data_IF_215669927383
#
_entry.id   IF_215669927383
#
_cell.length_a   1.000
_cell.length_b   1.000
_cell.length_c   1.000
_cell.angle_alpha   90.00
_cell.angle_beta   90.00
_cell.angle_gamma   90.00
#
_symmetry.space_group_name_H-M   'P 1'
#
loop_
_entity.id
_entity.type
_entity.pdbx_description
1 polymer ?
#
# COMPACT_ATOMS: atom_id res chain seq x y z
N UNK A 1 -33.26 -36.31 34.25
CA UNK A 1 -33.36 -34.71 33.98
C UNK A 1 -32.06 -34.67 35.39
N UNK A 2 -31.23 -34.22 34.73
CA UNK A 2 -29.66 -34.32 35.08
C UNK A 2 -29.26 -33.60 36.40
N UNK A 3 -27.93 -34.41 36.69
CA UNK A 3 -27.86 -34.80 38.18
C UNK A 3 -26.73 -33.47 38.72
N UNK A 4 -26.21 -33.59 39.98
CA UNK A 4 -25.23 -32.98 40.65
C UNK A 4 -24.15 -33.12 40.44
N UNK A 5 -23.21 -32.09 40.92
CA UNK A 5 -21.80 -32.72 41.89
C UNK A 5 -20.68 -32.02 41.52
N UNK A 6 -20.19 -31.08 42.45
CA UNK A 6 -18.95 -30.78 43.32
C UNK A 6 -17.84 -29.44 42.74
N UNK A 7 -18.27 -28.49 43.41
CA UNK A 7 -16.65 -27.85 43.85
C UNK A 7 -15.52 -28.60 44.38
N UNK A 8 -14.21 -27.62 44.80
CA UNK A 8 -13.12 -28.02 45.30
C UNK A 8 -12.25 -26.85 45.32
N UNK A 9 -12.21 -26.29 46.51
CA UNK A 9 -11.04 -25.39 47.32
C UNK A 9 -10.31 -26.54 48.16
N UNK A 10 -8.56 -26.67 47.90
CA UNK A 10 -7.81 -26.99 48.88
C UNK A 10 -5.99 -26.63 48.41
N UNK A 11 -5.57 -25.52 49.41
CA UNK A 11 -4.14 -25.33 48.90
C UNK A 11 -3.67 -26.31 50.65
N UNK A 12 -2.02 -27.01 49.90
CA UNK A 12 -2.19 -27.49 51.61
C UNK A 12 -0.46 -27.67 50.82
N UNK A 13 0.95 -27.07 52.70
CA UNK A 13 2.11 -26.77 51.93
C UNK A 13 2.92 -28.05 52.81
N UNK A 14 3.89 -27.65 53.24
CA UNK A 14 5.51 -28.91 53.82
C UNK A 14 5.46 -30.14 53.28
N UNK A 15 6.72 -30.47 53.13
CA UNK A 15 8.03 -30.08 54.05
C UNK A 15 9.12 -30.63 53.16
N UNK A 16 10.31 -30.04 53.28
CA UNK A 16 11.84 -29.80 52.83
C UNK A 16 13.04 -31.35 53.26
N UNK A 17 14.35 -30.89 52.30
CA UNK A 17 15.01 -29.87 52.19
C UNK A 17 16.29 -30.28 51.29
N UNK A 18 16.99 -29.34 50.69
CA UNK A 18 18.73 -29.22 50.35
C UNK A 18 18.29 -27.71 49.87
N UNK A 19 19.41 -27.05 50.27
CA UNK A 19 19.69 -25.23 50.10
C UNK A 19 20.77 -25.36 49.21
N UNK A 20 21.19 -24.13 49.34
CA UNK A 20 21.09 -22.74 48.19
C UNK A 20 22.37 -22.51 47.33
N UNK A 21 22.35 -21.31 46.52
CA UNK A 21 22.36 -20.46 46.64
C UNK A 21 22.03 -18.84 46.04
N UNK A 22 21.36 -17.59 46.38
CA UNK A 22 21.94 -16.02 46.07
C UNK A 22 21.59 -15.66 44.67
N UNK A 23 20.74 -14.96 44.99
CA UNK A 23 20.66 -13.30 44.24
C UNK A 23 21.78 -12.34 43.47
N UNK A 24 21.51 -11.42 42.76
CA UNK A 24 21.44 -10.50 42.43
C UNK A 24 22.77 -10.09 41.06
N UNK A 25 22.11 -9.21 40.16
CA UNK A 25 22.54 -7.66 39.79
C UNK A 25 23.91 -8.03 39.25
N UNK A 26 24.44 -7.57 38.02
CA UNK A 26 25.10 -6.63 37.60
C UNK A 26 25.43 -6.17 35.90
N UNK A 27 25.42 -5.79 35.49
CA UNK A 27 26.32 -4.38 35.09
C UNK A 27 27.92 -4.91 34.49
N UNK A 28 28.17 -3.98 33.32
CA UNK A 28 29.50 -4.22 32.30
C UNK A 28 31.09 -4.90 32.78
N UNK A 29 31.32 -5.48 31.65
CA UNK A 29 32.69 -5.15 31.22
C UNK A 29 33.56 -6.72 31.53
N UNK A 30 34.18 -6.95 30.26
CA UNK A 30 35.71 -7.15 29.87
C UNK A 30 36.39 -8.28 30.34
N UNK A 31 36.98 -8.93 29.09
CA UNK A 31 38.01 -9.79 28.81
C UNK A 31 38.27 -10.92 28.54
N UNK A 32 38.66 -11.72 27.46
CA UNK A 32 39.32 -12.60 26.68
C UNK A 32 39.83 -12.69 25.25
N UNK A 33 40.91 -12.47 25.38
CA UNK A 33 41.39 -12.23 23.60
C UNK A 33 42.67 -13.27 23.97
N UNK A 34 42.54 -14.01 22.95
CA UNK A 34 44.24 -13.57 22.01
C UNK A 34 44.12 -14.10 20.25
N UNK A 35 44.39 -12.96 19.74
CA UNK A 35 45.01 -13.42 18.50
C UNK A 35 44.47 -14.02 16.95
N UNK A 36 44.17 -12.63 16.15
CA UNK A 36 45.24 -12.98 14.83
C UNK A 36 44.16 -12.31 13.72
N UNK A 37 45.49 -11.08 13.59
CA UNK A 37 45.40 -9.64 12.61
C UNK A 37 44.54 -10.55 11.29
N UNK A 38 43.04 -9.33 10.97
CA UNK A 38 43.07 -9.76 9.85
C UNK A 38 42.00 -9.07 9.64
N UNK A 39 42.25 -7.24 8.87
CA UNK A 39 41.58 -6.64 8.23
C UNK A 39 40.85 -6.81 6.97
N UNK A 40 39.47 -6.73 6.83
CA UNK A 40 39.11 -6.68 5.64
C UNK A 40 38.74 -5.45 5.01
N UNK A 41 39.37 -5.27 3.19
CA UNK A 41 39.60 -4.21 3.03
C UNK A 41 38.12 -3.40 2.80
N UNK A 42 37.98 -2.24 3.06
CA UNK A 42 37.04 -1.31 2.92
C UNK A 42 36.96 -0.64 1.51
N UNK A 43 36.68 -1.32 0.05
CA UNK A 43 36.94 -0.76 -0.79
C UNK A 43 36.11 -1.71 -1.68
N UNK A 44 35.02 -2.19 -1.73
CA UNK A 44 34.06 -3.29 -2.92
C UNK A 44 32.32 -2.70 -2.85
N UNK A 45 32.48 -2.21 -1.72
CA UNK A 45 30.70 -2.39 -1.36
C UNK A 45 29.74 -1.32 -2.01
N UNK A 46 30.47 -0.57 -2.13
CA UNK A 46 30.12 0.38 -3.32
C UNK A 46 29.66 0.30 -4.94
N UNK A 47 30.31 -0.48 -5.35
CA UNK A 47 30.75 -1.29 -6.74
C UNK A 47 29.06 -2.39 -6.68
N UNK A 48 28.93 -3.24 -5.74
CA UNK A 48 28.17 -3.77 -5.07
C UNK A 48 26.76 -3.52 -6.04
N UNK A 49 26.75 -2.43 -4.92
CA UNK A 49 25.06 -1.68 -4.78
C UNK A 49 24.52 -1.32 -6.13
N UNK A 50 26.17 -0.60 -6.96
CA UNK A 50 25.43 0.36 -8.26
C UNK A 50 25.01 -0.58 -8.93
N UNK A 51 25.48 -2.08 -9.35
CA UNK A 51 25.27 -3.04 -10.29
C UNK A 51 23.88 -3.76 -9.68
N UNK A 52 23.07 -3.89 -8.36
CA UNK A 52 21.91 -4.00 -8.10
C UNK A 52 21.10 -2.99 -8.38
N UNK A 53 21.40 -1.82 -8.37
CA UNK A 53 20.63 0.02 -8.82
C UNK A 53 20.21 0.18 -10.09
N UNK A 54 21.50 -0.52 -11.15
CA UNK A 54 21.45 -0.34 -12.40
C UNK A 54 20.23 -1.85 -12.90
N UNK A 55 20.51 -2.89 -12.26
CA UNK A 55 19.65 -4.11 -13.21
C UNK A 55 18.34 -3.56 -12.77
N UNK A 56 17.97 -3.01 -11.32
CA UNK A 56 16.60 -2.50 -10.77
C UNK A 56 16.00 -1.37 -11.85
N UNK A 57 17.22 -0.76 -12.48
CA UNK A 57 16.41 0.46 -13.53
C UNK A 57 16.13 -0.41 -14.75
N UNK A 58 17.06 -1.56 -14.90
CA UNK A 58 16.98 -2.20 -16.15
C UNK A 58 15.41 -2.72 -16.61
N UNK A 59 15.06 -3.25 -15.10
CA UNK A 59 13.55 -3.77 -14.89
C UNK A 59 12.44 -3.05 -15.09
N UNK A 60 12.84 -2.09 -14.61
CA UNK A 60 11.85 -1.01 -14.60
C UNK A 60 11.74 0.09 -15.97
N UNK A 61 12.99 -0.20 -17.08
CA UNK A 61 12.52 0.40 -18.32
C UNK A 61 13.27 -0.26 -19.44
N UNK A 62 12.59 -1.74 -19.54
CA UNK A 62 13.23 -2.40 -20.17
C UNK A 62 13.68 -1.79 -22.04
N UNK A 63 12.95 -1.06 -22.17
CA UNK A 63 13.21 -0.40 -23.83
C UNK A 63 14.18 0.59 -24.00
N UNK A 64 14.95 1.02 -22.91
CA UNK A 64 15.62 2.09 -22.66
C UNK A 64 17.15 1.02 -22.72
N UNK A 65 18.08 2.05 -23.45
CA UNK A 65 19.93 1.00 -23.14
C UNK A 65 20.12 1.21 -21.87
N UNK A 66 21.26 -0.10 -21.70
CA UNK A 66 21.91 -0.11 -19.68
C UNK A 66 22.82 0.76 -19.86
N UNK A 67 23.62 1.18 -21.13
CA UNK A 67 24.56 2.57 -20.96
C UNK A 67 23.94 3.88 -20.31
N UNK A 68 22.64 4.47 -21.06
CA UNK A 68 21.94 5.15 -21.10
C UNK A 68 21.24 5.26 -19.45
N UNK A 69 20.62 4.73 -18.62
CA UNK A 69 20.18 4.24 -17.75
C UNK A 69 21.34 4.07 -16.58
N UNK A 70 22.84 3.83 -16.79
CA UNK A 70 24.18 3.34 -16.16
C UNK A 70 24.82 5.28 -16.68
N UNK A 71 24.30 5.52 -17.37
CA UNK A 71 24.57 7.46 -17.27
C UNK A 71 23.79 8.13 -16.33
N UNK A 72 22.12 7.98 -16.57
CA UNK A 72 21.43 8.86 -15.88
C UNK A 72 21.14 8.17 -14.49
N UNK A 73 21.57 7.45 -13.95
CA UNK A 73 21.85 6.94 -12.74
C UNK A 73 23.37 8.06 -11.85
N UNK A 74 24.11 7.67 -12.38
CA UNK A 74 26.05 8.39 -12.35
C UNK A 74 25.46 9.91 -12.34
N UNK A 75 24.73 10.48 -13.56
CA UNK A 75 23.99 12.36 -13.28
C UNK A 75 23.14 12.41 -11.92
N UNK A 76 22.56 11.43 -11.59
CA UNK A 76 21.64 11.39 -10.27
C UNK A 76 22.34 11.57 -8.92
N UNK A 77 23.49 11.00 -8.93
CA UNK A 77 24.69 10.79 -7.91
C UNK A 77 24.40 9.69 -7.27
N UNK A 78 23.96 8.52 -7.98
CA UNK A 78 23.59 6.99 -7.24
C UNK A 78 22.63 6.94 -6.60
N UNK A 79 21.75 7.65 -6.78
CA UNK A 79 19.99 8.34 -6.22
C UNK A 79 19.13 7.40 -7.08
N UNK A 80 18.80 6.50 -6.38
CA UNK A 80 17.65 5.48 -7.18
C UNK A 80 16.55 6.15 -7.78
N UNK A 81 16.09 6.99 -6.53
CA UNK A 81 14.60 7.29 -7.20
C UNK A 81 14.59 8.84 -7.84
N UNK A 82 16.03 9.73 -7.87
CA UNK A 82 16.13 10.68 -8.65
C UNK A 82 16.32 10.33 -9.89
N UNK A 83 17.18 9.00 -10.38
CA UNK A 83 17.31 8.19 -11.49
C UNK A 83 15.95 8.22 -12.87
N UNK A 84 15.18 7.82 -11.65
CA UNK A 84 13.84 7.17 -11.68
C UNK A 84 12.76 8.44 -12.20
N UNK A 85 12.84 9.24 -11.83
CA UNK A 85 12.03 10.44 -11.79
C UNK A 85 12.54 11.33 -13.17
N UNK A 86 14.00 11.30 -13.45
CA UNK A 86 14.07 11.95 -14.40
C UNK A 86 14.51 10.77 -15.59
N UNK A 87 14.37 9.91 -15.64
CA UNK A 87 13.96 8.98 -16.80
C UNK A 87 12.57 9.10 -17.40
N UNK A 88 11.53 9.19 -16.39
CA UNK A 88 9.88 8.95 -16.14
C UNK A 88 9.74 10.51 -16.89
N UNK A 89 10.30 11.42 -16.62
CA UNK A 89 10.27 13.03 -17.34
C UNK A 89 10.64 13.10 -18.71
N UNK A 90 12.10 12.39 -18.95
CA UNK A 90 12.38 12.37 -20.41
C UNK A 90 11.53 11.45 -21.57
N UNK A 91 10.59 10.72 -20.82
CA UNK A 91 9.54 9.58 -21.70
C UNK A 91 8.05 10.34 -21.67
N UNK A 92 7.85 11.06 -20.54
CA UNK A 92 6.87 12.30 -21.01
C UNK A 92 7.37 13.26 -21.99
N UNK A 93 8.19 14.12 -21.83
CA UNK A 93 8.73 14.90 -22.91
C UNK A 93 8.50 14.08 -24.22
N UNK A 94 9.47 13.01 -24.38
CA UNK A 94 8.77 12.45 -25.91
C UNK A 94 7.88 12.32 -26.45
N UNK A 95 7.01 11.80 -25.12
CA UNK A 95 5.50 11.67 -25.56
C UNK A 95 4.95 12.99 -25.62
N UNK A 96 5.26 13.75 -25.28
CA UNK A 96 4.49 15.42 -25.24
C UNK A 96 5.22 15.83 -26.74
N UNK A 97 5.99 15.69 -27.28
CA UNK A 97 6.57 15.96 -28.72
C UNK A 97 5.97 15.49 -29.75
N UNK A 98 5.47 14.03 -29.27
CA UNK A 98 4.70 13.84 -30.24
C UNK A 98 3.72 13.71 -30.52
N UNK A 99 2.99 14.30 -29.37
CA UNK A 99 1.58 14.62 -29.43
C UNK A 99 1.51 16.18 -30.29
N UNK A 100 2.54 17.07 -30.39
CA UNK A 100 2.11 18.33 -31.16
C UNK A 100 2.10 18.75 -32.62
N UNK A 101 2.16 17.19 -33.15
CA UNK A 101 1.82 16.99 -34.42
C UNK A 101 0.11 16.48 -35.29
N UNK A 102 -0.44 15.87 -34.06
CA UNK A 102 -2.33 15.97 -33.72
C UNK A 102 -2.80 16.47 -33.45
N UNK A 103 -3.14 17.82 -32.93
CA UNK A 103 -3.70 18.40 -32.55
C UNK A 103 -4.76 19.18 -33.57
N UNK A 104 -4.31 19.49 -35.00
CA UNK A 104 -5.10 19.97 -35.58
C UNK A 104 -6.36 19.17 -36.71
N UNK A 105 -6.59 18.45 -36.57
CA UNK A 105 -7.50 17.67 -37.02
C UNK A 105 -8.78 17.08 -36.13
N UNK A 106 -8.45 16.98 -34.74
CA UNK A 106 -9.72 16.85 -34.02
C UNK A 106 -10.65 18.34 -33.74
N UNK A 107 -10.69 19.02 -34.41
CA UNK A 107 -11.93 20.11 -33.90
C UNK A 107 -13.49 20.49 -35.05
N UNK A 108 -12.92 19.79 -36.10
CA UNK A 108 -13.88 19.78 -37.10
C UNK A 108 -15.02 19.03 -37.21
N UNK A 109 -15.42 18.23 -36.54
CA UNK A 109 -16.20 16.64 -36.22
C UNK A 109 -17.41 16.93 -35.58
N UNK A 110 -17.50 17.61 -34.92
CA UNK A 110 -18.50 17.84 -33.53
C UNK A 110 -19.62 18.63 -33.80
N UNK A 111 -19.87 19.94 -34.86
CA UNK A 111 -20.71 20.74 -34.90
C UNK A 111 -21.93 20.33 -36.11
N UNK A 112 -22.08 19.16 -36.36
CA UNK A 112 -23.42 18.95 -37.79
C UNK A 112 -23.99 17.58 -37.21
N UNK A 113 -24.67 17.39 -36.58
CA UNK A 113 -25.23 16.31 -36.31
C UNK A 113 -26.65 16.70 -34.82
N UNK A 114 -27.46 17.76 -35.62
CA UNK A 114 -28.65 18.24 -35.04
C UNK A 114 -29.70 18.56 -36.43
N UNK A 115 -31.08 18.16 -37.13
CA UNK A 115 -31.62 17.91 -37.75
C UNK A 115 -31.39 18.00 -38.84
N UNK A 116 -32.06 16.44 -39.16
CA UNK A 116 -33.50 16.93 -40.51
C UNK A 116 -34.09 15.80 -40.57
N UNK A 117 -35.63 15.60 -40.47
CA UNK A 117 -35.95 14.04 -40.77
C UNK A 117 -36.38 14.18 -41.99
N UNK A 118 -36.19 13.09 -42.61
CA UNK A 118 -37.19 12.59 -44.11
C UNK A 118 -37.04 11.12 -44.26
N UNK A 119 -38.17 10.38 -44.43
CA UNK A 119 -38.24 9.38 -44.97
C UNK A 119 -38.06 8.78 -46.57
N UNK A 120 -36.67 7.92 -46.93
CA UNK A 120 -37.06 7.86 -48.28
C UNK A 120 -36.41 6.01 -48.18
N UNK A 121 -37.74 5.35 -48.65
CA UNK A 121 -38.23 4.07 -48.84
C UNK A 121 -36.18 3.31 -49.17
N UNK A 122 -36.08 1.96 -48.55
CA UNK A 122 -35.02 1.48 -49.24
C UNK A 122 -35.09 0.87 -50.71
N UNK A 123 -34.77 1.02 -51.50
CA UNK A 123 -34.40 -0.23 -52.85
C UNK A 123 -32.76 -0.55 -52.26
N UNK A 124 -32.50 -0.92 -52.01
CA UNK A 124 -31.35 -1.99 -51.97
C UNK A 124 -31.24 -3.29 -52.88
N UNK A 125 -30.50 -3.53 -53.81
CA UNK A 125 -30.90 -4.89 -54.74
C UNK A 125 -30.45 -6.31 -53.51
N UNK A 126 -31.41 -6.81 -53.82
CA UNK A 126 -31.14 -8.56 -53.54
C UNK A 126 -29.88 -9.35 -53.85
N UNK A 127 -28.64 -9.53 -53.43
CA UNK A 127 -27.88 -9.98 -53.99
C UNK A 127 -26.33 -10.36 -52.67
N UNK A 128 -26.32 -9.85 -51.77
CA UNK A 128 -25.59 -10.34 -50.79
C UNK A 128 -25.44 -10.56 -49.55
N UNK A 129 -26.21 -11.50 -49.34
CA UNK A 129 -26.48 -12.71 -48.00
C UNK A 129 -26.21 -13.78 -48.17
N UNK A 130 -24.68 -14.37 -47.81
CA UNK A 130 -24.31 -15.22 -47.46
C UNK A 130 -23.04 -15.91 -47.94
N UNK A 131 -22.21 -14.82 -47.07
CA UNK A 131 -20.64 -14.87 -47.51
C UNK A 131 -20.04 -16.02 -46.61
N UNK A 132 -19.38 -16.89 -46.73
CA UNK A 132 -18.76 -18.45 -46.03
C UNK A 132 -18.58 -17.97 -44.55
N UNK A 133 -18.35 -18.37 -43.68
CA UNK A 133 -17.93 -17.88 -42.27
C UNK A 133 -16.73 -18.64 -41.45
N UNK A 134 -16.84 -20.11 -42.78
CA UNK A 134 -15.65 -21.33 -42.55
C UNK A 134 -14.93 -21.43 -43.44
N UNK A 135 -13.67 -21.91 -43.51
CA UNK A 135 -12.56 -22.49 -44.35
C UNK A 135 -13.09 -23.58 -45.44
N UNK A 136 -13.95 -24.44 -44.45
CA UNK A 136 -14.18 -25.45 -45.66
C UNK A 136 -15.39 -25.00 -46.74
N UNK A 137 -16.01 -24.30 -46.32
CA UNK A 137 -17.24 -23.54 -47.27
C UNK A 137 -16.96 -22.69 -47.88
N UNK A 138 -15.73 -21.75 -47.37
CA UNK A 138 -14.90 -20.97 -48.62
C UNK A 138 -14.20 -22.14 -49.54
N UNK A 139 -13.62 -22.96 -49.03
CA UNK A 139 -13.34 -24.12 -50.33
C UNK A 139 -14.10 -24.94 -51.50
N UNK A 140 -15.39 -25.22 -50.61
CA UNK A 140 -16.47 -25.69 -51.16
C UNK A 140 -17.12 -24.49 -52.04
N UNK A 141 -17.24 -23.57 -51.79
CA UNK A 141 -17.63 -22.48 -52.93
C UNK A 141 -16.59 -21.96 -53.91
N UNK A 142 -15.33 -22.24 -53.41
CA UNK A 142 -14.04 -22.14 -54.92
C UNK A 142 -13.89 -22.60 -55.90
N UNK A 143 -14.30 -24.79 -55.79
CA UNK A 143 -14.54 -25.51 -55.71
C UNK A 143 -15.88 -25.66 -56.97
N UNK A 144 -16.89 -25.50 -56.35
CA UNK A 144 -18.44 -25.20 -56.93
C UNK A 144 -18.06 -24.34 -58.51
N UNK A 145 -17.38 -22.72 -57.85
CA UNK A 145 -17.23 -21.88 -59.28
C UNK A 145 -16.68 -22.23 -59.90
N UNK A 146 -14.90 -23.14 -60.06
CA UNK A 146 -14.72 -23.47 -60.89
C UNK A 146 -15.32 -24.60 -61.85
N UNK A 147 -15.90 -25.62 -61.12
CA UNK A 147 -16.65 -26.33 -61.90
C UNK A 147 -17.82 -26.06 -62.66
N UNK A 148 -18.38 -25.00 -62.17
CA UNK A 148 -19.58 -24.09 -63.23
C UNK A 148 -19.15 -23.25 -64.13
N UNK A 149 -18.02 -22.97 -64.38
CA UNK A 149 -17.24 -22.08 -64.97
C UNK A 149 -17.15 -22.23 -66.99
N UNK A 150 -17.54 -21.41 -67.66
CA UNK A 150 -17.87 -21.79 -68.86
C UNK A 150 -16.66 -21.98 -69.69
N UNK A 151 -15.53 -21.27 -69.14
CA UNK A 151 -14.33 -21.29 -69.85
C UNK A 151 -13.30 -21.29 -68.85
N UNK A 152 -11.70 -21.39 -69.32
CA UNK A 152 -10.57 -21.18 -67.88
C UNK A 152 -10.60 -19.65 -67.36
N UNK A 153 -10.68 -19.04 -68.23
CA UNK A 153 -10.94 -17.11 -68.35
C UNK A 153 -11.96 -17.19 -67.39
N UNK A 154 -13.33 -17.59 -67.44
CA UNK A 154 -14.26 -17.32 -66.91
C UNK A 154 -14.08 -18.00 -65.16
N UNK A 155 -13.20 -19.02 -64.95
CA UNK A 155 -12.86 -19.82 -63.86
C UNK A 155 -11.74 -19.04 -63.17
N UNK A 156 -11.16 -18.37 -64.03
CA UNK A 156 -10.19 -16.99 -63.26
C UNK A 156 -10.98 -15.89 -62.97
N UNK A 157 -11.33 -15.60 -63.65
CA UNK A 157 -12.56 -13.90 -62.94
C UNK A 157 -13.27 -14.63 -61.99
N UNK A 158 -13.83 -15.78 -61.73
CA UNK A 158 -14.61 -16.01 -60.80
C UNK A 158 -13.67 -16.20 -59.61
N UNK A 159 -12.81 -17.09 -59.77
CA UNK A 159 -12.06 -17.72 -58.48
C UNK A 159 -11.21 -16.37 -57.90
N UNK A 160 -10.80 -15.24 -58.58
CA UNK A 160 -10.20 -13.98 -58.51
C UNK A 160 -11.38 -13.18 -57.34
N UNK A 161 -12.32 -13.01 -57.99
CA UNK A 161 -13.48 -11.78 -57.42
C UNK A 161 -14.03 -12.77 -56.14
N UNK A 162 -13.90 -14.32 -55.74
CA UNK A 162 -14.20 -15.10 -54.81
C UNK A 162 -12.76 -14.79 -53.59
N UNK A 163 -11.76 -14.89 -54.08
CA UNK A 163 -10.10 -14.97 -53.56
C UNK A 163 -10.15 -13.59 -52.85
N UNK A 164 -10.62 -12.07 -53.87
CA UNK A 164 -11.04 -11.11 -53.14
C UNK A 164 -11.92 -11.15 -51.96
N UNK A 165 -13.44 -11.39 -51.89
CA UNK A 165 -14.07 -11.75 -51.05
C UNK A 165 -13.46 -12.35 -50.16
N UNK A 166 -12.95 -13.28 -49.90
CA UNK A 166 -11.94 -14.06 -49.07
C UNK A 166 -11.15 -13.41 -47.92
N UNK A 167 -10.72 -12.21 -48.60
CA UNK A 167 -9.51 -11.32 -48.43
C UNK A 167 -10.12 -10.38 -47.37
N UNK A 168 -11.21 -9.90 -48.39
CA UNK A 168 -12.19 -8.64 -47.38
C UNK A 168 -12.66 -9.70 -46.06
N UNK A 169 -13.40 -10.55 -45.98
CA UNK A 169 -13.90 -11.68 -44.92
C UNK A 169 -12.18 -11.36 -43.85
N UNK A 170 -11.42 -11.80 -44.29
CA UNK A 170 -10.54 -11.80 -43.38
C UNK A 170 -9.98 -11.05 -42.51
N UNK A 171 -9.77 -9.95 -43.49
CA UNK A 171 -9.81 -8.28 -42.52
C UNK A 171 -10.52 -7.64 -41.54
N UNK A 172 -12.13 -7.66 -42.34
CA UNK A 172 -13.22 -7.68 -41.55
C UNK A 172 -13.26 -8.35 -40.08
N UNK A 173 -12.57 -9.69 -40.42
CA UNK A 173 -13.01 -10.79 -38.93
C UNK A 173 -11.67 -10.75 -38.33
N UNK A 174 -10.17 -10.15 -38.51
CA UNK A 174 -9.32 -9.47 -37.83
C UNK A 174 -9.80 -8.06 -37.02
N UNK A 175 -10.04 -7.07 -37.65
CA UNK A 175 -10.28 -5.97 -37.50
C UNK A 175 -11.66 -6.39 -35.98
N UNK A 176 -12.67 -6.76 -36.87
CA UNK A 176 -13.88 -7.39 -35.25
C UNK A 176 -13.51 -7.98 -34.22
N UNK A 177 -12.51 -9.01 -34.46
CA UNK A 177 -11.77 -9.56 -33.48
C UNK A 177 -10.75 -9.09 -32.30
N UNK A 178 -9.74 -7.88 -32.96
CA UNK A 178 -9.32 -6.90 -32.25
C UNK A 178 -10.04 -5.77 -31.47
N UNK A 179 -11.04 -5.63 -32.17
CA UNK A 179 -11.37 -4.91 -31.34
C UNK A 179 -12.58 -5.17 -30.37
N UNK A 180 -13.03 -6.81 -30.50
CA UNK A 180 -13.98 -7.10 -29.44
C UNK A 180 -12.74 -7.63 -28.08
N UNK A 181 -11.52 -8.18 -28.74
CA UNK A 181 -10.38 -8.08 -27.15
C UNK A 181 -10.22 -6.68 -26.59
N UNK A 182 -10.06 -5.79 -27.50
CA UNK A 182 -9.70 -4.45 -27.18
C UNK A 182 -10.62 -4.14 -25.69
N UNK A 183 -12.08 -4.43 -26.27
CA UNK A 183 -13.30 -4.07 -25.80
C UNK A 183 -13.07 -5.12 -24.46
N UNK A 184 -13.05 -6.01 -24.06
CA UNK A 184 -13.17 -6.91 -23.21
C UNK A 184 -11.69 -6.39 -21.96
N UNK A 185 -10.78 -5.82 -22.67
CA UNK A 185 -9.58 -5.75 -21.83
C UNK A 185 -9.73 -4.01 -21.65
N UNK A 186 -10.66 -3.28 -22.05
CA UNK A 186 -11.01 -1.98 -21.24
C UNK A 186 -12.15 -1.64 -20.30
N UNK A 187 -12.94 -2.80 -20.42
CA UNK A 187 -14.05 -3.50 -19.29
C UNK A 187 -12.80 -3.99 -17.98
N UNK A 188 -12.52 -5.03 -18.30
CA UNK A 188 -11.76 -5.52 -17.27
C UNK A 188 -10.38 -4.11 -16.68
N UNK A 189 -9.63 -3.19 -17.31
CA UNK A 189 -8.80 -2.62 -16.46
C UNK A 189 -9.89 -1.53 -15.78
N UNK A 190 -11.38 -1.47 -16.19
CA UNK A 190 -11.96 -0.41 -15.58
C UNK A 190 -12.72 -0.76 -14.51
N UNK A 191 -12.61 -2.26 -13.87
CA UNK A 191 -13.27 -3.16 -13.05
C UNK A 191 -12.36 -2.70 -11.95
N UNK A 192 -10.82 -3.43 -12.33
CA UNK A 192 -9.46 -2.97 -11.64
C UNK A 192 -9.44 -1.77 -11.15
N UNK A 193 -9.75 -0.82 -11.90
CA UNK A 193 -9.38 0.90 -11.36
C UNK A 193 -11.10 1.27 -10.71
N UNK A 194 -12.05 0.37 -10.56
CA UNK A 194 -12.86 0.93 -9.67
C UNK A 194 -12.17 -0.05 -8.24
N UNK A 195 -12.18 -1.09 -8.42
CA UNK A 195 -11.74 -2.25 -7.26
C UNK A 195 -10.67 -1.08 -6.15
N UNK A 196 -9.48 -1.05 -7.17
CA UNK A 196 -8.73 0.20 -6.90
C UNK A 196 -9.04 1.22 -5.80
N UNK A 197 -10.27 2.23 -6.55
CA UNK A 197 -10.63 3.22 -5.63
C UNK A 197 -11.26 2.63 -5.14
N UNK A 198 -12.32 1.99 -4.62
CA UNK A 198 -12.81 0.98 -3.08
C UNK A 198 -11.98 0.67 -2.23
N UNK A 199 -11.07 0.45 -2.81
CA UNK A 199 -10.00 -0.21 -1.74
C UNK A 199 -8.87 1.15 -0.97
N UNK A 200 -9.02 2.00 -2.00
CA UNK A 200 -8.11 2.97 -1.48
C UNK A 200 -8.94 3.82 -0.34
N UNK A 201 -10.53 4.24 -0.90
CA UNK A 201 -11.43 4.41 0.33
C UNK A 201 -11.44 4.12 0.97
N UNK A 202 -11.38 2.65 2.09
CA UNK A 202 -11.33 2.08 2.83
C UNK A 202 -9.79 2.19 3.40
N UNK A 203 -9.03 2.25 2.60
CA UNK A 203 -7.80 2.81 3.32
C UNK A 203 -7.64 3.90 3.87
N UNK A 204 -8.25 5.59 3.18
CA UNK A 204 -7.98 6.28 3.72
C UNK A 204 -9.13 6.55 5.06
N UNK A 205 -10.29 5.83 5.12
CA UNK A 205 -10.88 5.61 6.47
C UNK A 205 -10.30 5.01 7.54
N UNK A 206 -9.93 3.54 7.60
CA UNK A 206 -9.09 3.44 8.20
C UNK A 206 -8.06 3.86 8.59
N UNK A 207 -6.84 4.98 7.89
CA UNK A 207 -6.36 5.96 8.44
C UNK A 207 -6.59 6.73 8.92
N UNK A 208 -7.65 7.46 8.82
CA UNK A 208 -8.37 8.44 9.17
C UNK A 208 -8.87 7.76 10.78
N UNK A 209 -9.62 6.86 11.17
CA UNK A 209 -9.79 6.08 12.51
C UNK A 209 -8.12 5.68 13.61
N UNK A 210 -7.64 5.69 12.75
CA UNK A 210 -6.31 5.32 12.93
C UNK A 210 -5.53 6.77 13.61
N UNK A 211 -5.65 7.66 13.20
CA UNK A 211 -5.32 8.95 13.55
C UNK A 211 -6.28 9.34 14.28
N UNK A 212 -7.37 9.73 14.49
CA UNK A 212 -8.25 9.71 15.58
C UNK A 212 -7.70 9.07 17.20
N UNK A 213 -7.56 7.58 16.92
CA UNK A 213 -7.34 7.20 18.11
C UNK A 213 -6.40 7.10 18.21
N UNK A 214 -5.06 7.35 17.71
CA UNK A 214 -3.96 7.87 18.29
C UNK A 214 -3.75 9.23 19.01
N UNK A 215 -4.91 10.02 18.21
CA UNK A 215 -5.04 11.69 19.12
C UNK A 215 -5.82 10.88 20.33
N UNK A 216 -6.77 10.26 20.78
CA UNK A 216 -7.33 10.33 21.39
C UNK A 216 -6.11 9.85 22.75
N UNK A 217 -4.94 9.03 22.26
CA UNK A 217 -4.30 8.03 22.95
C UNK A 217 -3.39 9.02 23.99
N UNK A 218 -3.21 10.15 22.63
CA UNK A 218 -2.42 11.20 23.28
C UNK A 218 -2.76 12.45 24.03
N UNK A 219 -4.22 12.99 24.08
CA UNK A 219 -4.72 12.85 25.04
C UNK A 219 -4.68 12.83 26.28
N UNK A 220 -5.61 11.28 26.15
CA UNK A 220 -5.74 10.81 27.48
C UNK A 220 -4.39 10.47 28.35
N UNK A 221 -2.75 10.37 27.28
CA UNK A 221 -1.62 10.12 28.43
C UNK A 221 -1.33 11.62 28.57
N UNK A 222 -1.22 12.93 28.05
CA UNK A 222 -1.54 14.23 29.04
C UNK A 222 -2.56 14.24 30.21
N UNK A 223 -3.57 13.88 29.95
CA UNK A 223 -4.56 13.91 31.51
C UNK A 223 -3.90 12.96 32.55
N UNK A 224 -3.44 11.89 32.14
CA UNK A 224 -2.77 10.64 32.91
C UNK A 224 -1.48 10.98 33.35
N UNK A 225 -0.89 12.06 33.29
CA UNK A 225 0.60 12.79 33.40
C UNK A 225 0.22 13.85 34.51
N UNK A 226 -1.11 14.66 33.69
CA UNK A 226 -1.39 15.57 35.22
C UNK A 226 -1.81 15.19 36.68
N UNK A 227 -3.08 14.15 36.33
CA UNK A 227 -3.16 13.13 37.66
C UNK A 227 -2.26 12.54 38.71
N UNK A 228 -1.42 12.24 37.71
CA UNK A 228 0.17 11.84 38.27
C UNK A 228 0.68 12.77 39.05
N UNK A 229 0.73 14.15 38.48
CA UNK A 229 1.47 14.58 39.05
C UNK A 229 1.13 15.37 40.55
N UNK A 230 -0.89 15.72 40.08
CA UNK A 230 -1.84 16.22 41.23
C UNK A 230 -1.32 14.93 42.68
N UNK A 231 -1.57 14.11 42.09
CA UNK A 231 -1.13 12.71 43.03
C UNK A 231 -0.19 13.06 43.93
N UNK A 232 1.09 12.97 43.08
CA UNK A 232 2.32 13.30 43.71
C UNK A 232 2.44 14.45 44.62
N UNK A 233 1.68 15.88 44.29
CA UNK A 233 1.48 16.66 44.83
C UNK A 233 0.44 16.45 46.70
N UNK A 234 -0.20 15.88 46.65
CA UNK A 234 -1.21 15.27 47.27
C UNK A 234 -0.47 14.55 48.47
N UNK A 235 0.10 13.50 47.68
CA UNK A 235 1.57 12.52 48.73
C UNK A 235 2.40 13.64 49.75
N UNK A 236 2.76 14.99 48.63
CA UNK A 236 4.07 15.10 49.53
C UNK A 236 3.83 16.31 50.92
N UNK A 237 2.13 17.08 50.57
CA UNK A 237 1.07 17.35 51.57
C UNK A 237 0.95 16.57 52.61
N UNK A 238 0.38 15.55 52.16
CA UNK A 238 0.09 14.30 53.25
C UNK A 238 1.33 14.02 54.34
N UNK A 239 2.70 14.03 53.61
CA UNK A 239 4.24 13.61 54.47
C UNK A 239 4.30 14.85 55.29
N UNK A 240 4.35 16.02 55.26
CA UNK A 240 4.43 16.88 55.50
C UNK A 240 3.12 17.28 56.54
N UNK A 241 2.08 17.31 56.13
CA UNK A 241 1.11 17.30 57.64
C UNK A 241 1.58 16.22 58.82
N UNK A 242 1.45 15.19 58.30
CA UNK A 242 2.22 13.97 59.33
C UNK A 242 3.34 14.31 60.04
N UNK A 243 4.58 14.61 59.47
CA UNK A 243 5.69 15.40 60.57
C UNK A 243 5.21 16.44 61.09
N UNK A 244 4.47 16.94 60.82
CA UNK A 244 4.16 18.29 61.41
C UNK A 244 3.07 18.12 62.74
N UNK A 245 2.31 16.89 62.60
CA UNK A 245 1.49 16.46 63.36
C UNK A 245 2.58 15.94 64.47
N UNK A 246 3.40 15.10 63.99
CA UNK A 246 4.11 13.95 64.96
C UNK A 246 5.24 15.28 65.58
N UNK A 247 5.42 16.69 65.09
CA UNK A 247 6.10 17.27 65.66
C UNK A 247 5.55 18.05 67.12
N UNK A 248 4.12 18.42 66.48
CA UNK A 248 3.20 18.90 67.34
C UNK A 248 3.06 18.02 69.02
N UNK A 249 2.71 16.95 68.40
CA UNK A 249 2.34 15.65 69.45
C UNK A 249 3.52 15.66 70.37
N UNK A 250 5.39 15.84 70.16
CA UNK A 250 6.19 15.26 70.49
C UNK A 250 6.41 16.92 71.50
N UNK A 251 6.08 18.13 70.83
CA UNK A 251 5.89 19.15 71.83
C UNK A 251 5.17 19.10 72.87
N UNK A 252 3.76 18.66 72.94
CA UNK A 252 2.62 18.93 73.86
C UNK A 252 3.50 17.68 74.97
N UNK A 253 3.69 16.53 74.56
CA UNK A 253 4.59 15.50 75.35
C UNK A 253 5.70 15.93 76.51
N UNK A 254 6.68 17.16 76.36
CA UNK A 254 7.42 17.70 76.31
C UNK A 254 6.94 18.57 77.60
N UNK A 255 5.61 19.26 76.85
CA UNK A 255 5.32 20.65 77.99
C UNK A 255 4.56 19.80 78.92
N UNK A 256 3.77 18.81 78.82
CA UNK A 256 3.25 17.98 80.14
C UNK A 256 4.39 17.25 80.82
N UNK A 257 5.36 17.26 80.37
CA UNK A 257 6.13 16.37 81.32
C UNK A 257 7.06 17.50 81.81
N UNK A 258 7.00 18.82 81.29
CA UNK A 258 7.99 19.90 81.89
C UNK A 258 6.85 20.87 83.02
N UNK A 259 5.89 19.53 82.87
CA UNK A 259 4.26 20.96 83.83
C UNK A 259 4.42 20.68 84.72
N UNK A 260 5.66 19.65 85.26
CA UNK A 260 5.99 19.46 87.00
C UNK A 260 5.92 21.03 87.51
N UNK A 261 4.68 21.11 87.82
CA UNK A 261 4.41 22.75 88.57
C UNK A 261 5.05 22.30 90.00
N UNK A 262 6.32 23.29 90.20
CA UNK A 262 7.09 23.50 91.18
C UNK A 262 5.63 24.54 92.29
N UNK A 263 4.77 23.58 92.56
CA UNK A 263 3.66 24.33 93.74
C UNK A 263 3.72 25.72 93.96
N UNK A 264 3.15 26.27 93.58
CA UNK A 264 2.34 27.65 94.06
C UNK A 264 1.45 28.01 92.96
N UNK A 265 0.04 27.41 93.08
CA UNK A 265 -1.37 28.20 93.36
C UNK A 265 -1.39 29.12 94.45
N UNK A 266 -1.32 30.39 94.02
CA UNK A 266 -2.10 31.27 94.94
C UNK A 266 -3.33 31.08 95.63
N UNK A 267 -3.37 30.96 96.71
CA UNK A 267 -4.57 30.76 97.33
C UNK A 267 -5.47 32.02 97.53
N UNK A 268 -6.38 31.91 97.09
CA UNK A 268 -7.57 32.97 97.26
C UNK A 268 -7.48 34.41 97.75
N UNK A 269 -7.32 35.34 96.83
CA UNK A 269 -7.41 37.19 97.25
C UNK A 269 -8.81 37.12 96.84
N UNK A 270 -10.10 37.51 98.10
CA UNK A 270 -11.19 37.82 98.17
C UNK A 270 -11.29 39.53 97.69
#
# INVERSE_FOLDING_TARGET
>A
MSAVVCGKRSNIFEESPSSPPVTKRIRCSSSSSPGRTFSPPRTTAASSNHISSIDHLVSLFPDMDRQFLEKAFEESGDDLDLAIKRLNDLRLSVAANSSDLTQDINTQFLAKVVNDGGATSGEEPPGANNLPVNGAEWVELLVREVLTAASVEDAKARLSQALEALEKSIYANATAETAKSFQKENIVLKQQLEALLQENTILKRAVSIQHERQKEFEETGHELHQLKQLVSQYQEQLRTLEVNNYALTMHLKQAQQSGSLPGRFHPDVF
#
